data_IF_908977276282
#
_entry.id   IF_908977276282
#
_cell.length_a   1.000
_cell.length_b   1.000
_cell.length_c   1.000
_cell.angle_alpha   90.00
_cell.angle_beta   90.00
_cell.angle_gamma   90.00
#
_symmetry.space_group_name_H-M   'P 1'
#
loop_
_entity.id
_entity.type
_entity.pdbx_description
1 polymer ?
#
# COMPACT_ATOMS: atom_id res chain seq x y z
N UNK A 1 -10.22 -5.93 4.61
CA UNK A 1 -10.45 -6.54 3.45
C UNK A 1 -12.06 -7.63 3.47
N UNK A 2 -12.87 -8.15 2.65
CA UNK A 2 -13.40 -9.03 2.90
C UNK A 2 -13.25 -9.86 1.30
N UNK A 3 -13.75 -11.47 1.41
CA UNK A 3 -13.98 -12.13 0.46
C UNK A 3 -14.52 -11.48 -0.95
N UNK A 4 -14.44 -11.60 -2.40
CA UNK A 4 -15.21 -10.84 -2.88
C UNK A 4 -15.36 -8.96 -3.08
N UNK A 5 -14.99 -8.77 -1.73
CA UNK A 5 -15.40 -7.15 -1.75
C UNK A 5 -14.70 -6.49 -2.66
N UNK A 6 -14.69 -5.14 -3.66
CA UNK A 6 -14.23 -4.42 -4.23
C UNK A 6 -12.55 -3.85 -3.32
N UNK A 7 -11.74 -3.53 -3.83
CA UNK A 7 -10.43 -2.58 -3.05
C UNK A 7 -9.79 -1.87 -4.16
N UNK A 8 -9.25 -0.97 -3.50
CA UNK A 8 -8.12 -0.01 -4.70
C UNK A 8 -6.81 -0.76 -4.09
N UNK A 9 -6.04 -1.08 -5.12
CA UNK A 9 -4.71 -1.35 -5.39
C UNK A 9 -3.94 0.40 -5.35
N UNK A 10 -3.08 0.30 -4.41
CA UNK A 10 -2.06 1.45 -5.08
C UNK A 10 -0.41 1.19 -4.49
N UNK A 11 0.54 1.89 -5.79
CA UNK A 11 2.02 1.24 -6.07
C UNK A 11 2.06 3.25 -6.06
N UNK A 12 3.07 3.02 -6.31
CA UNK A 12 3.33 4.67 -7.41
C UNK A 12 5.60 4.39 -6.86
N UNK A 13 5.85 5.53 -7.69
CA UNK A 13 7.50 5.37 -7.69
C UNK A 13 7.88 6.95 -7.29
N UNK A 14 9.27 6.99 -6.67
CA UNK A 14 9.49 8.40 -6.50
C UNK A 14 10.32 8.98 -7.58
N UNK A 15 9.82 10.02 -8.12
CA UNK A 15 10.53 10.21 -9.56
C UNK A 15 11.19 11.92 -8.88
N UNK A 16 12.33 12.16 -10.20
CA UNK A 16 12.30 13.52 -10.34
C UNK A 16 11.72 14.35 -11.11
N UNK A 17 10.94 15.05 -10.50
CA UNK A 17 9.80 16.26 -11.35
C UNK A 17 10.02 16.43 -12.87
N UNK A 18 8.78 16.23 -13.29
CA UNK A 18 8.84 16.02 -15.02
C UNK A 18 9.69 14.90 -15.72
N UNK A 19 9.98 13.65 -14.83
CA UNK A 19 10.34 12.32 -15.38
C UNK A 19 8.89 11.51 -15.40
N UNK A 20 9.75 10.56 -16.74
CA UNK A 20 8.63 9.06 -16.92
C UNK A 20 8.62 8.39 -15.66
N UNK A 21 7.65 7.66 -14.46
CA UNK A 21 7.81 6.05 -14.15
C UNK A 21 7.68 5.17 -15.47
N UNK A 22 8.65 4.00 -15.19
CA UNK A 22 8.42 2.92 -16.14
C UNK A 22 8.28 1.49 -15.33
N UNK A 23 7.45 2.04 -13.79
CA UNK A 23 7.57 0.64 -12.90
C UNK A 23 6.32 0.00 -13.34
N UNK A 24 5.25 0.24 -13.67
CA UNK A 24 3.84 -0.26 -14.42
C UNK A 24 4.48 -1.08 -15.42
N UNK A 25 4.89 -0.92 -16.33
CA UNK A 25 5.70 -0.97 -17.76
C UNK A 25 6.37 -2.36 -17.35
N UNK A 26 7.63 -2.40 -16.84
CA UNK A 26 8.89 -2.53 -16.28
C UNK A 26 8.63 -3.92 -15.08
N UNK A 27 7.42 -3.63 -14.37
CA UNK A 27 7.31 -4.65 -13.11
C UNK A 27 6.27 -5.84 -13.56
N UNK A 28 6.82 -7.06 -13.93
CA UNK A 28 5.38 -8.48 -14.50
C UNK A 28 4.72 -8.84 -13.56
N UNK A 29 5.11 -8.62 -11.86
CA UNK A 29 3.58 -9.04 -11.25
C UNK A 29 2.58 -7.43 -10.78
N UNK A 30 2.99 -5.98 -11.89
CA UNK A 30 2.10 -5.12 -11.83
C UNK A 30 0.86 -5.34 -13.23
N UNK A 31 1.46 -5.93 -13.97
CA UNK A 31 0.82 -6.62 -15.57
C UNK A 31 -0.80 -6.83 -15.62
N UNK A 32 -1.16 -7.88 -14.51
CA UNK A 32 -2.66 -8.58 -14.21
C UNK A 32 -3.15 -7.35 -13.75
N UNK A 33 -2.64 -6.20 -13.35
CA UNK A 33 -3.78 -5.12 -12.77
C UNK A 33 -3.66 -3.44 -13.65
N UNK A 34 -4.99 -3.35 -14.09
CA UNK A 34 -5.68 -2.13 -14.75
C UNK A 34 -5.28 -0.88 -14.30
N UNK A 35 -3.85 -0.49 -14.00
CA UNK A 35 -3.77 0.46 -13.22
C UNK A 35 -3.59 1.92 -13.77
N UNK A 36 -4.08 3.40 -12.93
CA UNK A 36 -4.21 4.68 -13.91
C UNK A 36 -3.17 5.34 -13.20
N UNK A 37 -2.26 6.43 -13.45
CA UNK A 37 -1.41 7.30 -12.88
C UNK A 37 -2.31 8.38 -12.17
N UNK A 38 -2.57 8.63 -10.57
CA UNK A 38 -2.55 9.74 -10.37
C UNK A 38 -1.69 10.86 -10.24
N UNK A 39 -2.17 12.40 -10.07
CA UNK A 39 -1.34 13.33 -9.83
C UNK A 39 -0.17 13.27 -8.83
N UNK A 40 0.79 13.86 -9.02
CA UNK A 40 2.34 13.57 -8.22
C UNK A 40 2.08 14.29 -7.15
N UNK A 41 2.71 13.92 -5.93
CA UNK A 41 2.50 14.37 -4.83
C UNK A 41 3.74 14.97 -4.42
N UNK A 42 3.94 16.48 -4.15
CA UNK A 42 4.99 16.96 -3.78
C UNK A 42 5.05 17.27 -2.69
N UNK A 43 6.14 16.38 -1.58
CA UNK A 43 6.55 16.21 -0.04
C UNK A 43 7.38 17.61 -0.06
N UNK A 44 7.77 17.88 -0.77
CA UNK A 44 9.02 19.38 -0.44
C UNK A 44 7.61 20.32 0.09
N UNK A 45 6.51 20.22 -0.98
CA UNK A 45 5.83 21.58 -0.64
C UNK A 45 4.90 21.28 0.67
N UNK A 46 4.79 20.02 1.21
CA UNK A 46 3.99 19.85 2.35
C UNK A 46 4.84 19.59 3.75
N UNK A 47 6.15 19.04 3.88
CA UNK A 47 6.97 19.25 4.58
C UNK A 47 8.67 19.28 4.19
N UNK A 48 9.18 20.88 4.11
CA UNK A 48 10.21 21.26 3.31
C UNK A 48 11.70 20.64 4.05
N UNK A 49 10.95 20.62 5.29
CA UNK A 49 12.27 19.81 6.53
C UNK A 49 13.16 18.37 5.98
N UNK A 50 12.18 17.76 5.89
CA UNK A 50 12.10 16.34 5.59
C UNK A 50 12.28 15.35 4.19
N UNK A 51 12.11 16.85 2.95
CA UNK A 51 12.14 16.12 1.93
C UNK A 51 12.45 17.28 0.80
N UNK A 52 13.42 16.36 -0.15
CA UNK A 52 14.17 17.24 -0.94
C UNK A 52 13.45 18.12 -2.36
N UNK A 53 13.80 19.32 -2.37
CA UNK A 53 13.24 19.56 -3.64
C UNK A 53 12.62 19.00 -5.13
N UNK A 54 12.55 19.10 -5.97
CA UNK A 54 12.17 18.66 -7.37
C UNK A 54 12.30 17.03 -7.29
N UNK A 55 11.72 16.61 -5.84
CA UNK A 55 11.19 14.85 -6.13
C UNK A 55 9.60 15.04 -5.43
N UNK A 56 8.72 14.13 -6.37
CA UNK A 56 7.52 14.04 -6.41
C UNK A 56 7.36 12.24 -6.14
N UNK A 57 6.12 12.16 -5.56
CA UNK A 57 5.80 10.66 -5.66
C UNK A 57 4.66 10.66 -6.35
N UNK A 58 4.60 9.90 -7.30
CA UNK A 58 3.46 9.42 -8.10
C UNK A 58 3.12 8.25 -8.16
N UNK A 59 1.45 8.36 -7.48
CA UNK A 59 1.07 6.98 -7.22
C UNK A 59 0.36 6.43 -8.78
N UNK A 60 0.22 5.18 -8.66
CA UNK A 60 -0.67 4.60 -9.42
C UNK A 60 -2.12 3.95 -8.93
N UNK A 61 -2.87 4.00 -9.40
CA UNK A 61 -4.58 3.40 -8.95
C UNK A 61 -4.58 2.01 -9.66
N UNK A 62 -5.00 1.01 -8.94
CA UNK A 62 -5.76 0.02 -9.80
C UNK A 62 -7.23 -0.43 -9.05
N UNK A 63 -8.31 -0.85 -9.69
CA UNK A 63 -9.75 -1.03 -8.94
C UNK A 63 -9.25 -2.56 -9.52
N UNK A 64 -9.74 -3.67 -7.73
CA UNK A 64 -9.41 -5.00 -7.52
C UNK A 64 -10.83 -5.57 -7.09
N UNK A 65 -10.60 -6.70 -6.89
CA UNK A 65 -11.30 -7.04 -5.96
C UNK A 65 -10.63 -8.17 -4.89
N UNK A 66 -10.77 -8.25 -3.36
CA UNK A 66 -10.22 -9.30 -2.84
C UNK A 66 -10.26 -10.44 -2.58
N UNK A 67 -9.76 -11.22 -3.38
CA UNK A 67 -9.95 -12.60 -3.41
C UNK A 67 -8.64 -13.97 -2.63
N UNK A 68 -9.19 -14.41 -2.05
CA UNK A 68 -7.77 -15.47 -1.54
C UNK A 68 -7.25 -15.64 -2.53
N UNK A 69 -5.74 -16.03 -2.73
CA UNK A 69 -4.93 -16.16 -3.50
C UNK A 69 -4.92 -15.82 -4.91
N UNK A 70 -5.63 -14.43 -5.38
CA UNK A 70 -5.51 -13.83 -6.08
C UNK A 70 -4.37 -13.10 -6.50
N UNK A 71 -3.87 -12.20 -5.35
CA UNK A 71 -2.22 -11.58 -5.17
C UNK A 71 -1.18 -11.94 -4.69
N UNK A 72 -1.40 -13.51 -4.88
CA UNK A 72 -0.38 -14.13 -3.87
C UNK A 72 0.96 -13.52 -4.82
N UNK A 73 1.04 -13.60 -6.02
CA UNK A 73 2.18 -13.28 -6.81
C UNK A 73 3.25 -11.74 -6.50
N UNK A 74 1.66 -10.92 -5.87
CA UNK A 74 2.07 -9.33 -5.50
C UNK A 74 2.70 -9.44 -4.30
N UNK A 75 2.04 -10.01 -3.19
CA UNK A 75 1.94 -10.62 -2.09
C UNK A 75 3.60 -10.82 -1.50
N UNK A 76 4.19 -12.01 -2.20
CA UNK A 76 5.23 -12.45 -2.52
C UNK A 76 6.05 -11.59 -3.10
N UNK A 77 6.62 -10.45 -3.96
CA UNK A 77 7.10 -9.72 -4.43
C UNK A 77 7.36 -8.46 -3.58
N UNK A 78 6.28 -7.92 -2.38
CA UNK A 78 5.88 -6.99 -1.66
C UNK A 78 6.89 -8.05 -0.34
N UNK A 79 6.72 -9.24 -0.29
CA UNK A 79 7.52 -9.67 1.08
C UNK A 79 9.61 -10.06 0.76
N UNK A 80 9.60 -10.44 -0.75
CA UNK A 80 10.42 -10.30 -1.05
C UNK A 80 11.22 -8.88 -1.30
N UNK A 81 10.90 -7.53 -0.62
CA UNK A 81 11.01 -6.23 -1.05
C UNK A 81 11.56 -6.08 -2.49
N UNK A 82 10.71 -6.47 -3.30
CA UNK A 82 10.89 -6.48 -4.89
C UNK A 82 9.63 -4.95 -4.93
N UNK A 83 8.89 -5.00 -4.52
CA UNK A 83 7.85 -3.36 -4.79
C UNK A 83 7.34 -3.36 -3.30
N UNK A 84 6.43 -2.24 -3.46
CA UNK A 84 5.77 -1.48 -2.59
C UNK A 84 4.31 -1.47 -3.34
N UNK A 85 3.10 -1.84 -2.46
CA UNK A 85 1.82 -1.59 -2.36
C UNK A 85 0.96 -1.62 -1.25
N UNK A 86 -0.27 -0.88 -1.47
CA UNK A 86 -1.36 -1.30 -0.38
C UNK A 86 -2.59 -1.72 -0.97
N UNK A 87 -3.16 -1.86 0.15
CA UNK A 87 -4.64 -1.93 -0.75
C UNK A 87 -5.57 -1.11 0.66
N UNK A 88 -6.87 -0.45 -0.24
CA UNK A 88 -7.42 0.35 0.64
C UNK A 88 -9.23 -0.10 -0.07
N UNK A 89 -10.18 -0.72 1.18
CA UNK A 89 -11.27 -0.71 0.92
C UNK A 89 -11.91 0.42 1.37
N UNK A 90 -12.88 1.14 0.65
CA UNK A 90 -13.58 2.07 0.72
C UNK A 90 -14.70 2.04 1.98
N UNK A 91 -15.57 0.54 1.44
CA UNK A 91 -16.82 0.11 2.10
C UNK A 91 -16.28 0.21 3.62
N UNK A 92 -14.95 -0.23 3.87
CA UNK A 92 -14.87 -1.01 5.10
C UNK A 92 -14.07 0.64 5.75
N UNK A 93 -13.44 1.22 5.43
CA UNK A 93 -12.48 2.59 5.58
C UNK A 93 -11.20 2.25 6.27
N UNK A 94 -10.47 1.62 5.73
CA UNK A 94 -9.73 0.29 6.40
C UNK A 94 -8.03 0.41 4.73
N UNK A 95 -7.31 0.56 5.32
CA UNK A 95 -6.13 0.33 4.88
C UNK A 95 -5.08 -0.48 5.11
N UNK A 96 -4.48 -1.75 4.21
CA UNK A 96 -3.36 -2.79 4.56
C UNK A 96 -1.87 -2.22 3.40
N UNK A 97 -0.91 -2.08 4.09
CA UNK A 97 -0.14 -1.83 3.84
C UNK A 97 1.04 -3.12 4.09
N UNK A 98 1.16 -3.64 3.53
CA UNK A 98 1.96 -5.33 3.74
C UNK A 98 3.29 -4.64 3.20
N UNK A 99 4.27 -5.50 3.79
CA UNK A 99 6.22 -5.18 3.77
C UNK A 99 6.56 -6.28 3.92
N UNK A 100 8.01 -6.45 3.67
CA UNK A 100 8.80 -7.57 4.28
C UNK A 100 9.17 -7.82 6.00
N UNK A 101 8.04 -8.86 6.05
CA UNK A 101 8.13 -8.95 7.86
C UNK A 101 6.90 -9.16 8.42
N UNK A 102 5.92 -8.31 7.62
CA UNK A 102 4.74 -8.22 8.18
C UNK A 102 3.74 -6.68 7.10
N UNK A 103 2.86 -6.52 8.24
CA UNK A 103 2.05 -5.44 7.49
C UNK A 103 1.25 -4.81 8.31
N UNK A 104 0.84 -3.51 8.11
CA UNK A 104 0.52 -2.09 8.77
C UNK A 104 -0.98 -2.13 8.43
N UNK A 105 -2.01 -1.87 9.24
CA UNK A 105 -3.62 -1.66 8.99
C UNK A 105 -3.86 0.01 10.00
N UNK A 106 -4.17 0.48 8.58
CA UNK A 106 -4.92 1.86 9.36
C UNK A 106 -6.69 1.43 9.08
N UNK A 107 -6.90 1.85 10.24
CA UNK A 107 -8.59 1.36 10.70
C UNK A 107 -9.21 2.50 10.90
N UNK A 108 -10.65 2.56 10.48
CA UNK A 108 -11.55 3.76 10.78
C UNK A 108 -11.59 4.52 12.13
N UNK A 109 -10.98 3.68 12.79
CA UNK A 109 -11.15 4.66 14.74
C UNK A 109 -10.38 3.60 15.54
N UNK A 110 -10.48 4.25 17.05
CA UNK A 110 -9.43 3.23 17.95
C UNK A 110 -10.19 2.27 18.41
N UNK A 111 -11.44 2.21 18.20
CA UNK A 111 -12.36 0.98 19.28
C UNK A 111 -12.04 -0.05 17.83
N UNK A 112 -12.20 -0.03 16.87
CA UNK A 112 -11.94 -1.29 15.96
C UNK A 112 -10.66 -1.44 15.55
N UNK A 113 -9.61 -0.70 15.83
CA UNK A 113 -8.35 -1.32 16.18
C UNK A 113 -7.91 -1.89 17.39
N UNK A 114 -8.69 -1.17 18.41
CA UNK A 114 -8.13 -2.11 19.39
C UNK A 114 -8.87 -3.63 19.73
N UNK A 115 -10.19 -3.83 18.80
CA UNK A 115 -10.87 -5.14 18.56
C UNK A 115 -9.98 -5.86 17.94
N UNK A 116 -9.34 -5.55 16.68
CA UNK A 116 -8.61 -6.23 16.08
C UNK A 116 -7.11 -6.54 16.51
N UNK A 117 -6.87 -5.35 17.58
CA UNK A 117 -5.27 -5.57 18.25
C UNK A 117 -5.67 -7.21 19.02
N UNK A 118 -6.83 -7.83 19.72
CA UNK A 118 -7.16 -8.65 20.87
C UNK A 118 -7.68 -9.68 19.45
N UNK A 119 -8.41 -9.25 18.57
CA UNK A 119 -8.98 -10.74 17.53
C UNK A 119 -6.93 -11.60 16.91
N UNK A 120 -6.36 -10.41 16.62
CA UNK A 120 -5.34 -10.99 15.99
C UNK A 120 -4.12 -10.92 17.11
N UNK A 121 -4.00 -11.03 18.25
CA UNK A 121 -2.89 -10.90 19.38
C UNK A 121 -2.07 -11.75 19.22
N UNK A 122 -2.08 -13.10 18.34
CA UNK A 122 -1.28 -13.49 17.85
C UNK A 122 -0.32 -13.52 17.12
N UNK A 123 -0.77 -12.11 15.82
CA UNK A 123 0.05 -11.36 15.21
C UNK A 123 0.94 -10.16 15.28
N UNK A 124 0.66 -9.77 16.36
CA UNK A 124 0.88 -8.71 17.49
C UNK A 124 3.11 -8.85 17.76
N UNK A 125 3.76 -8.03 17.14
CA UNK A 125 5.14 -8.04 17.19
C UNK A 125 5.37 -7.95 18.77
N UNK A 126 6.15 -8.93 19.24
CA UNK A 126 6.80 -8.90 20.64
C UNK A 126 7.43 -7.74 21.20
N UNK A 127 7.76 -6.49 20.21
CA UNK A 127 8.30 -5.20 20.31
C UNK A 127 7.51 -4.68 21.17
N UNK A 128 8.06 -3.73 22.09
CA UNK A 128 7.31 -2.79 23.34
C UNK A 128 6.48 -1.92 22.54
N UNK A 129 7.26 -1.59 21.01
CA UNK A 129 6.13 -0.42 20.40
C UNK A 129 5.39 -1.39 19.35
N UNK A 130 5.26 -2.56 19.50
CA UNK A 130 4.30 -3.31 18.50
C UNK A 130 2.92 -3.65 19.63
N UNK A 131 2.52 -3.38 20.65
CA UNK A 131 1.38 -3.83 21.43
C UNK A 131 0.48 -2.51 21.76
#
# INVERSE_FOLDING_TARGET
MGEGNPVLLITGDYIEKGTTSYILEETEVLKPYNFTWLDDIDFHKIDPANYQPNQVYKPALAETVWQSGRHNTLLQAIANDEMRAFFISIERTSMVAPYDGGMDFILKDIQTRDSYKLKYKAWLSKRQDGF
#
